data_IF_067641122890
#
_entry.id   IF_067641122890
#
_cell.length_a   1.000
_cell.length_b   1.000
_cell.length_c   1.000
_cell.angle_alpha   90.00
_cell.angle_beta   90.00
_cell.angle_gamma   90.00
#
_symmetry.space_group_name_H-M   'P 1'
#
loop_
_entity.id
_entity.type
_entity.pdbx_description
1 polymer ?
#
# COMPACT_ATOMS: atom_id res chain seq x y z
N UNK A 1 8.62 -4.66 -1.68
CA UNK A 1 8.11 -4.59 -2.83
C UNK A 1 6.83 -3.85 -2.67
N UNK A 2 6.11 -3.40 -1.92
CA UNK A 2 4.65 -2.67 -1.68
C UNK A 2 5.40 -1.21 -1.56
N UNK A 3 6.46 -0.93 -1.24
CA UNK A 3 6.52 0.44 -1.18
C UNK A 3 7.03 1.11 -2.78
N UNK A 4 7.81 -0.12 -3.55
CA UNK A 4 7.86 0.16 -4.88
C UNK A 4 6.17 0.71 -5.54
N UNK A 5 5.32 -0.13 -5.47
CA UNK A 5 4.56 0.29 -5.96
C UNK A 5 3.38 1.52 -5.40
N UNK A 6 4.09 1.61 -4.44
CA UNK A 6 3.43 3.27 -3.87
C UNK A 6 4.22 4.32 -4.08
N UNK A 7 5.28 3.74 -4.92
CA UNK A 7 6.27 4.97 -5.21
C UNK A 7 7.54 5.51 -4.47
N UNK A 8 7.72 4.40 -3.61
CA UNK A 8 8.52 4.66 -2.35
C UNK A 8 9.92 4.42 -2.82
N UNK A 9 10.66 4.76 -1.66
CA UNK A 9 12.43 4.66 -2.03
C UNK A 9 12.85 3.33 -1.16
N UNK A 10 12.34 2.55 -0.45
CA UNK A 10 12.42 1.44 0.22
C UNK A 10 12.80 0.07 -0.25
N UNK A 11 13.06 -0.21 -1.47
CA UNK A 11 13.10 -0.99 -2.24
C UNK A 11 14.79 -1.57 -2.11
N UNK A 12 14.84 -2.73 -2.73
CA UNK A 12 16.00 -3.46 -3.84
C UNK A 12 15.36 -4.01 -4.87
N UNK A 13 16.32 -4.16 -5.76
CA UNK A 13 15.86 -4.30 -7.40
C UNK A 13 15.00 -5.86 -7.24
N UNK A 14 15.56 -6.79 -6.31
CA UNK A 14 14.98 -7.66 -6.75
C UNK A 14 12.90 -7.63 -6.00
N UNK A 15 13.35 -6.61 -5.38
CA UNK A 15 11.88 -6.09 -5.31
C UNK A 15 11.23 -5.50 -6.49
N UNK A 16 12.11 -4.75 -7.43
CA UNK A 16 10.87 -3.93 -8.28
C UNK A 16 10.76 -5.24 -9.72
N UNK A 17 11.88 -6.15 -9.66
CA UNK A 17 11.51 -7.34 -10.90
C UNK A 17 10.34 -8.09 -10.37
N UNK A 18 10.52 -8.77 -8.99
CA UNK A 18 9.50 -9.25 -8.07
C UNK A 18 7.69 -8.04 -8.80
N UNK A 19 7.95 -6.89 -8.68
CA UNK A 19 6.79 -6.42 -8.43
C UNK A 19 6.21 -6.38 -9.68
N UNK A 20 7.42 -6.16 -11.21
CA UNK A 20 6.89 -6.22 -12.42
C UNK A 20 6.62 -7.45 -12.80
N UNK A 21 6.93 -8.40 -12.24
CA UNK A 21 6.35 -10.11 -12.67
C UNK A 21 4.83 -9.77 -11.72
N UNK A 22 4.45 -9.39 -11.00
CA UNK A 22 2.64 -9.11 -10.53
C UNK A 22 2.29 -8.69 -11.61
N UNK A 23 2.69 -7.36 -11.88
CA UNK A 23 1.82 -6.32 -12.60
C UNK A 23 1.58 -7.33 -13.64
N UNK A 24 2.50 -8.15 -14.45
CA UNK A 24 1.82 -8.66 -15.29
C UNK A 24 0.91 -9.75 -15.17
N UNK A 25 1.13 -10.72 -14.36
CA UNK A 25 0.26 -11.76 -13.66
C UNK A 25 -1.44 -11.00 -12.87
N UNK A 26 -0.98 -9.56 -12.68
CA UNK A 26 -2.56 -9.04 -11.92
C UNK A 26 -2.14 -7.47 -12.55
N UNK A 27 -2.97 -7.14 -13.35
CA UNK A 27 -2.79 -6.00 -14.02
C UNK A 27 -3.26 -4.94 -13.09
N UNK A 28 -3.26 -4.27 -12.61
CA UNK A 28 -3.06 -2.99 -12.21
C UNK A 28 -2.84 -3.28 -10.58
N UNK A 29 -2.06 -3.71 -10.20
CA UNK A 29 -1.55 -4.13 -8.77
C UNK A 29 -1.06 -2.80 -8.11
N UNK A 30 -0.33 -1.61 -9.34
CA UNK A 30 -0.02 -0.61 -8.49
C UNK A 30 -1.16 0.40 -7.78
N UNK A 31 -2.50 0.17 -8.66
CA UNK A 31 -3.70 0.88 -8.63
C UNK A 31 -4.11 0.11 -7.24
N UNK A 32 -4.14 -1.03 -6.80
CA UNK A 32 -4.80 -1.63 -5.52
C UNK A 32 -3.92 -1.21 -4.66
N UNK A 33 -2.53 -1.32 -4.46
CA UNK A 33 -1.54 -1.10 -3.65
C UNK A 33 -2.06 0.49 -3.11
N UNK A 34 -1.99 1.95 -4.16
CA UNK A 34 -2.52 2.48 -3.67
C UNK A 34 -3.98 2.78 -3.45
N UNK A 35 -4.81 1.82 -3.57
CA UNK A 35 -6.38 1.74 -2.74
C UNK A 35 -6.15 1.71 -1.14
N UNK A 36 -5.57 0.45 -1.33
CA UNK A 36 -5.53 0.29 -0.08
C UNK A 36 -4.53 0.87 0.60
N UNK A 37 -3.74 1.18 0.76
CA UNK A 37 -3.37 2.80 1.75
C UNK A 37 -4.32 3.85 1.88
N UNK A 38 -5.03 4.41 1.10
CA UNK A 38 -5.95 5.11 0.67
C UNK A 38 -7.51 4.71 1.95
N UNK A 39 -7.38 3.47 1.51
CA UNK A 39 -8.64 2.65 2.35
C UNK A 39 -7.96 2.53 4.22
N UNK A 40 -6.69 2.31 4.68
CA UNK A 40 -6.13 2.35 5.79
C UNK A 40 -5.84 3.68 6.43
N UNK A 41 -5.67 4.56 5.79
CA UNK A 41 -6.00 6.08 5.76
C UNK A 41 -7.25 6.64 6.49
N UNK A 42 -8.28 6.15 5.97
CA UNK A 42 -9.49 6.50 6.24
C UNK A 42 -9.92 5.59 7.46
N UNK A 43 -9.35 4.16 7.25
CA UNK A 43 -10.37 3.22 7.97
C UNK A 43 -9.56 3.94 9.92
N UNK A 44 -8.34 4.24 9.95
CA UNK A 44 -7.35 4.61 11.33
C UNK A 44 -7.82 5.87 11.46
N UNK A 45 -8.33 6.76 10.65
CA UNK A 45 -8.83 8.19 10.64
C UNK A 45 -10.23 7.92 11.76
N UNK A 46 -11.16 7.03 10.91
CA UNK A 46 -12.66 7.25 11.61
C UNK A 46 -12.10 6.39 12.67
N UNK A 47 -11.80 5.42 12.92
CA UNK A 47 -11.12 4.54 14.75
C UNK A 47 -10.88 5.31 15.65
N UNK A 48 -9.85 6.41 15.14
CA UNK A 48 -8.83 7.12 16.24
C UNK A 48 -9.52 8.35 16.44
N UNK A 49 -10.75 8.92 15.61
CA UNK A 49 -10.83 10.39 15.68
C UNK A 49 -12.59 9.78 16.16
N UNK A 50 -13.29 9.27 15.56
CA UNK A 50 -14.99 9.43 15.58
C UNK A 50 -15.35 8.07 16.57
N UNK A 51 -14.68 6.92 16.64
CA UNK A 51 -14.98 5.96 17.34
C UNK A 51 -13.34 6.01 19.03
N UNK A 52 -12.67 7.10 18.95
CA UNK A 52 -11.93 7.25 20.20
C UNK A 52 -10.61 6.19 20.63
N UNK A 53 -10.40 5.19 19.60
CA UNK A 53 -9.36 4.40 19.42
C UNK A 53 -8.42 5.35 20.29
N UNK A 54 -7.26 5.32 20.86
CA UNK A 54 -6.22 5.77 21.06
C UNK A 54 -4.85 5.34 21.89
N UNK A 55 -4.99 3.96 21.87
CA UNK A 55 -3.92 3.53 22.49
C UNK A 55 -3.50 2.42 21.37
N UNK A 56 -2.15 2.25 20.71
CA UNK A 56 -1.16 1.97 19.68
C UNK A 56 0.44 1.08 20.12
#
# INVERSE_FOLDING_TARGET
>A
MYDFWLGGRDFYEVDREAAAMVEVLLPGTKRYARANRAFLGRAVRFLAGEQGIGQF
#
